data_IF_540092248126
#
_entry.id   IF_540092248126
#
_cell.length_a   1.000
_cell.length_b   1.000
_cell.length_c   1.000
_cell.angle_alpha   90.00
_cell.angle_beta   90.00
_cell.angle_gamma   90.00
#
_symmetry.space_group_name_H-M   'P 1'
#
loop_
_entity.id
_entity.type
_entity.pdbx_description
1 polymer ?
#
# COMPACT_ATOMS: atom_id res chain seq x y z
N UNK A 1 12.25 19.34 -6.77
CA UNK A 1 11.63 18.27 -6.31
C UNK A 1 10.31 17.68 -6.62
N UNK A 2 10.10 16.91 -7.97
CA UNK A 2 8.82 16.53 -8.50
C UNK A 2 8.19 15.75 -7.47
N UNK A 3 6.84 15.95 -7.21
CA UNK A 3 5.37 15.34 -6.27
C UNK A 3 5.42 13.89 -6.64
N UNK A 4 4.98 12.96 -5.75
CA UNK A 4 4.91 11.54 -5.99
C UNK A 4 3.03 11.84 -5.30
N UNK A 5 2.79 11.28 -6.72
CA UNK A 5 1.17 10.23 -6.83
C UNK A 5 0.88 8.92 -6.45
N UNK A 6 -0.01 8.80 -5.62
CA UNK A 6 -0.35 7.61 -5.23
C UNK A 6 -1.73 6.76 -6.31
N UNK A 7 -1.38 5.18 -6.55
CA UNK A 7 -2.47 4.69 -7.23
C UNK A 7 -2.62 3.48 -6.28
N UNK A 8 -3.68 3.70 -5.90
CA UNK A 8 -4.46 1.83 -5.06
C UNK A 8 -5.12 1.21 -6.29
N UNK A 9 -4.73 0.28 -6.68
CA UNK A 9 -5.07 -0.68 -7.62
C UNK A 9 -6.21 -1.88 -6.82
N UNK A 10 -7.58 -1.77 -6.74
CA UNK A 10 -8.86 -2.48 -6.08
C UNK A 10 -9.72 -2.79 -6.80
N UNK A 11 -9.01 -3.72 -8.14
CA UNK A 11 -9.57 -4.35 -9.03
C UNK A 11 -9.03 -5.90 -9.09
N UNK A 12 -9.74 -6.49 -9.96
CA UNK A 12 -9.76 -8.40 -10.04
C UNK A 12 -11.10 -8.70 -9.41
N UNK A 13 -11.03 -10.12 -9.90
CA UNK A 13 -12.25 -10.93 -9.99
C UNK A 13 -12.37 -11.39 -8.57
N UNK A 14 -11.08 -11.55 -7.75
CA UNK A 14 -11.17 -12.09 -6.70
C UNK A 14 -11.86 -13.75 -6.45
N UNK A 15 -11.24 -14.08 -6.89
CA UNK A 15 -12.15 -15.58 -7.46
C UNK A 15 -11.87 -16.77 -6.13
N UNK A 16 -10.39 -16.55 -6.00
CA UNK A 16 -10.08 -17.68 -4.53
C UNK A 16 -10.66 -17.26 -3.24
N UNK A 17 -11.62 -15.94 -3.11
CA UNK A 17 -11.90 -15.49 -2.15
C UNK A 17 -13.64 -15.95 -1.87
N UNK A 18 -14.04 -16.42 -3.27
CA UNK A 18 -15.60 -17.09 -3.33
C UNK A 18 -15.99 -18.57 -2.19
N UNK A 19 -17.12 -17.38 -2.13
CA UNK A 19 -18.18 -17.15 -2.31
C UNK A 19 -18.30 -15.96 -1.54
N UNK A 20 -17.12 -15.37 -0.60
CA UNK A 20 -17.31 -13.85 0.39
C UNK A 20 -17.30 -12.88 -0.72
N UNK A 21 -17.03 -13.03 -1.62
CA UNK A 21 -16.54 -11.56 -2.89
C UNK A 21 -17.71 -12.16 -4.05
N UNK A 22 -18.46 -12.65 -4.24
CA UNK A 22 -19.43 -12.59 -5.07
C UNK A 22 -20.05 -11.89 -5.72
N UNK A 23 -21.03 -10.65 -3.81
CA UNK A 23 -21.28 -9.69 -4.08
C UNK A 23 -20.53 -8.00 -3.61
N UNK A 24 -19.20 -8.31 -3.20
CA UNK A 24 -18.49 -7.67 -2.99
C UNK A 24 -17.15 -7.47 -3.19
N UNK A 25 -16.45 -6.20 -3.34
CA UNK A 25 -14.63 -6.32 -3.68
C UNK A 25 -14.04 -6.68 -2.67
N UNK A 26 -12.92 -7.69 -2.75
CA UNK A 26 -12.05 -8.05 -1.83
C UNK A 26 -11.61 -6.96 -0.78
N UNK A 27 -11.24 -5.71 -1.68
CA UNK A 27 -10.79 -4.38 -0.94
C UNK A 27 -11.96 -3.47 0.08
N UNK A 28 -13.11 -4.14 0.02
CA UNK A 28 -14.27 -3.63 0.83
C UNK A 28 -14.32 -5.10 2.15
N UNK A 29 -13.55 -5.72 2.08
CA UNK A 29 -13.71 -6.78 2.81
C UNK A 29 -13.09 -6.37 4.31
N UNK A 30 -13.63 -6.38 5.52
CA UNK A 30 -12.92 -6.35 6.78
C UNK A 30 -11.45 -7.02 6.94
N UNK A 31 -10.56 -5.94 7.15
CA UNK A 31 -9.28 -6.80 7.76
C UNK A 31 -9.73 -6.46 9.16
N UNK A 32 -9.96 -7.24 10.03
CA UNK A 32 -10.87 -7.01 11.79
C UNK A 32 -11.90 -5.26 11.95
N UNK A 33 -11.58 -5.20 11.73
CA UNK A 33 -12.15 -3.76 12.54
C UNK A 33 -12.54 -2.58 11.46
N UNK A 34 -11.85 -3.03 9.99
CA UNK A 34 -11.72 -2.02 9.20
C UNK A 34 -11.38 -2.46 8.04
N UNK A 35 -12.35 -1.59 6.23
CA UNK A 35 -12.33 -1.72 5.27
C UNK A 35 -10.65 -2.42 4.37
N UNK A 36 -10.31 -3.45 4.00
CA UNK A 36 -9.25 -3.69 3.42
C UNK A 36 -8.32 -2.58 2.93
N UNK A 37 -9.04 -1.56 2.13
CA UNK A 37 -8.90 -0.61 1.36
C UNK A 37 -8.00 0.17 2.48
N UNK A 38 -8.38 0.53 3.58
CA UNK A 38 -7.47 1.43 4.57
C UNK A 38 -6.12 1.33 5.09
N UNK A 39 -5.36 0.22 4.82
CA UNK A 39 -3.96 -0.20 4.55
C UNK A 39 -3.00 0.13 3.97
N UNK A 40 -3.21 -0.51 2.37
CA UNK A 40 -2.87 0.03 1.30
C UNK A 40 -3.01 1.91 1.47
N UNK A 41 -4.13 2.46 1.90
CA UNK A 41 -3.93 4.21 1.61
C UNK A 41 -3.35 4.33 2.91
N UNK A 42 -3.22 3.67 4.31
CA UNK A 42 -2.60 4.23 5.23
C UNK A 42 -1.45 3.86 4.44
N UNK A 43 -0.67 3.19 3.85
CA UNK A 43 1.01 3.18 3.39
C UNK A 43 1.27 3.95 2.49
N UNK A 44 0.35 4.55 1.72
CA UNK A 44 0.61 5.82 1.05
C UNK A 44 0.44 7.13 2.07
N UNK A 45 -0.57 7.38 2.62
CA UNK A 45 -0.25 8.32 3.74
C UNK A 45 0.90 8.48 4.54
N UNK A 46 1.63 6.93 5.05
CA UNK A 46 2.87 7.11 6.20
C UNK A 46 4.25 8.01 4.90
N UNK A 47 3.61 6.67 3.50
CA UNK A 47 4.65 7.89 2.41
C UNK A 47 4.76 9.08 1.89
N UNK A 48 3.54 9.59 2.39
CA UNK A 48 3.55 11.35 2.45
C UNK A 48 2.90 11.45 1.46
N UNK A 49 2.69 10.67 0.55
CA UNK A 49 1.48 10.77 -0.72
C UNK A 49 -0.19 11.52 -0.62
N UNK A 50 -0.54 12.57 -0.75
CA UNK A 50 -1.69 13.27 -0.73
C UNK A 50 -2.65 12.91 -2.46
N UNK A 51 -2.08 13.23 -3.10
CA UNK A 51 -3.04 12.93 -4.30
C UNK A 51 -3.18 11.11 -5.06
N UNK A 52 -3.76 10.29 -4.43
CA UNK A 52 -4.49 8.95 -4.96
C UNK A 52 -5.45 8.76 -6.09
N UNK A 53 -5.33 7.83 -6.66
CA UNK A 53 -6.15 7.34 -7.79
C UNK A 53 -6.41 6.10 -7.76
N UNK A 54 -7.96 5.42 -6.92
CA UNK A 54 -8.27 4.70 -7.03
C UNK A 54 -8.94 3.95 -7.84
N UNK A 55 -8.44 2.99 -8.63
CA UNK A 55 -8.72 2.33 -9.84
C UNK A 55 -9.25 0.83 -9.53
N UNK A 56 -10.69 0.81 -9.95
CA UNK A 56 -11.42 -0.79 -10.07
C UNK A 56 -12.33 -1.25 -10.83
N UNK A 57 -12.99 -2.05 -10.48
CA UNK A 57 -14.04 -2.11 -11.56
C UNK A 57 -15.76 -1.85 -11.61
N UNK A 58 -15.89 -1.65 -13.08
CA UNK A 58 -17.38 -0.59 -13.24
C UNK A 58 -18.19 -1.28 -12.48
N UNK A 59 -18.66 -2.61 -11.20
CA UNK A 59 -19.42 -2.77 -10.58
C UNK A 59 -18.87 -1.83 -9.29
N UNK A 60 -17.96 -2.15 -8.71
CA UNK A 60 -17.29 -1.63 -7.02
C UNK A 60 -16.87 -0.44 -6.72
N UNK A 61 -16.24 0.22 -8.35
CA UNK A 61 -15.59 1.62 -8.21
C UNK A 61 -16.61 2.82 -6.72
N UNK A 62 -17.97 3.05 -7.39
CA UNK A 62 -18.95 3.51 -6.76
C UNK A 62 -19.02 3.40 -5.62
N UNK A 63 -19.41 2.16 -4.89
CA UNK A 63 -18.59 1.98 -3.48
C UNK A 63 -17.43 2.38 -2.89
N UNK A 64 -16.56 2.47 -3.42
CA UNK A 64 -15.07 3.58 -3.13
C UNK A 64 -15.34 5.05 -2.73
N UNK A 65 -15.65 5.09 -4.32
CA UNK A 65 -16.46 6.65 -3.57
C UNK A 65 -17.52 6.95 -2.71
N UNK A 66 -18.43 5.93 -2.73
CA UNK A 66 -19.43 6.34 -0.85
C UNK A 66 -18.45 6.03 -0.01
N UNK A 67 -17.00 5.18 -0.04
CA UNK A 67 -16.51 4.64 1.86
C UNK A 67 -15.64 5.66 1.56
N UNK A 68 -14.44 5.98 0.63
CA UNK A 68 -13.60 7.71 0.77
C UNK A 68 -14.06 9.00 0.30
N UNK A 69 -14.87 9.31 -0.54
CA UNK A 69 -15.42 10.45 -0.80
C UNK A 69 -14.18 11.04 -1.99
N UNK A 70 -14.39 12.31 -1.54
CA UNK A 70 -13.56 12.95 -2.19
C UNK A 70 -11.64 13.41 -1.34
N UNK A 71 -11.48 12.58 -0.40
CA UNK A 71 -10.73 12.42 0.58
C UNK A 71 -10.36 14.15 1.36
N UNK A 72 -11.42 14.99 1.26
CA UNK A 72 -10.70 16.21 1.66
C UNK A 72 -11.04 16.15 3.39
N UNK A 73 -11.58 15.16 3.49
CA UNK A 73 -11.83 15.13 5.33
C UNK A 73 -10.40 14.85 5.89
N UNK A 74 -9.44 14.03 5.28
CA UNK A 74 -8.12 13.52 5.16
C UNK A 74 -7.31 14.20 4.40
N UNK A 75 -7.38 15.65 4.58
CA UNK A 75 -6.65 16.75 3.74
C UNK A 75 -5.89 15.91 2.86
N UNK A 76 -6.51 14.91 2.05
CA UNK A 76 -6.22 14.70 0.69
C UNK A 76 -6.52 14.80 -0.61
N UNK A 77 -6.60 14.32 -1.93
CA UNK A 77 -7.23 14.07 -3.13
C UNK A 77 -7.49 12.78 -3.66
N UNK A 78 -8.63 12.57 -3.53
CA UNK A 78 -9.02 10.73 -3.91
C UNK A 78 -9.36 10.92 -5.54
N UNK A 79 -8.88 10.60 -6.64
CA UNK A 79 -9.42 10.45 -8.08
C UNK A 79 -10.14 8.96 -8.27
N UNK A 80 -10.57 8.54 -9.41
CA UNK A 80 -11.50 7.35 -9.40
C UNK A 80 -11.31 6.91 -10.84
N UNK A 81 -10.76 5.83 -11.31
CA UNK A 81 -10.96 5.03 -12.56
C UNK A 81 -11.54 3.67 -12.69
N UNK A 82 -12.37 3.75 -13.66
CA UNK A 82 -12.90 2.48 -14.19
C UNK A 82 -11.22 1.91 -14.99
N UNK A 83 -11.01 0.05 -14.62
CA UNK A 83 -10.60 -0.80 -15.10
C UNK A 83 -11.69 -2.07 -15.55
N UNK A 84 -11.80 -1.58 -17.48
CA UNK A 84 -12.67 -2.74 -17.86
C UNK A 84 -12.57 -4.07 -17.70
N UNK A 85 -11.25 -4.12 -17.77
CA UNK A 85 -11.35 -5.88 -17.70
C UNK A 85 -9.79 -5.83 -17.14
N UNK A 86 -9.46 -7.01 -16.18
CA UNK A 86 -8.12 -6.92 -15.70
C UNK A 86 -7.12 -7.48 -16.49
N UNK A 87 -6.53 -6.79 -17.21
CA UNK A 87 -5.35 -7.27 -18.40
C UNK A 87 -4.17 -6.98 -17.48
N UNK A 88 -3.71 -6.60 -16.17
CA UNK A 88 -2.51 -6.94 -15.20
C UNK A 88 -2.25 -5.53 -14.49
N UNK A 89 -1.07 -5.57 -14.01
CA UNK A 89 -1.34 -5.12 -12.74
C UNK A 89 -0.52 -3.49 -13.40
N UNK A 90 0.53 -3.52 -14.85
CA UNK A 90 1.34 -2.34 -15.02
C UNK A 90 0.36 -1.84 -15.96
N UNK A 91 -0.74 -2.13 -16.08
CA UNK A 91 -1.90 -1.48 -16.94
C UNK A 91 -2.92 -0.32 -16.33
N UNK A 92 -2.09 -0.19 -14.47
CA UNK A 92 -2.61 0.86 -13.66
C UNK A 92 -1.99 2.28 -14.38
N UNK A 93 -0.76 2.24 -14.90
CA UNK A 93 0.38 3.50 -15.11
C UNK A 93 -0.72 3.72 -16.54
N UNK A 94 -1.02 3.04 -17.37
CA UNK A 94 -1.58 3.49 -18.54
C UNK A 94 -2.80 3.57 -18.71
N UNK A 95 -3.76 3.39 -17.18
CA UNK A 95 -4.84 3.76 -17.08
C UNK A 95 -4.17 5.44 -15.98
N UNK A 96 -3.80 5.77 -15.74
CA UNK A 96 -3.88 6.53 -14.89
C UNK A 96 -2.48 7.39 -15.43
N UNK A 97 -1.93 7.90 -16.64
CA UNK A 97 -1.47 8.64 -17.16
C UNK A 97 -1.67 10.15 -16.94
N UNK A 98 -3.14 10.62 -17.47
CA UNK A 98 -3.10 11.90 -17.06
C UNK A 98 -3.71 11.83 -15.90
N UNK A 99 -3.69 11.17 -14.76
CA UNK A 99 -3.62 11.69 -13.60
C UNK A 99 -2.19 12.01 -12.95
N UNK A 100 -1.33 10.90 -13.28
CA UNK A 100 0.37 11.09 -13.15
C UNK A 100 0.88 11.87 -13.58
N UNK A 101 0.68 12.53 -14.68
CA UNK A 101 1.38 13.43 -15.15
C UNK A 101 3.00 13.47 -15.15
N UNK A 102 3.47 14.04 -15.16
CA UNK A 102 4.98 14.49 -15.03
C UNK A 102 5.43 13.92 -13.51
N UNK A 103 4.52 13.91 -13.02
CA UNK A 103 5.06 13.67 -11.65
C UNK A 103 5.74 12.15 -11.38
N UNK A 104 6.17 11.60 -10.41
CA UNK A 104 6.92 10.21 -9.76
C UNK A 104 5.26 9.25 -9.08
N UNK A 105 5.45 8.04 -9.07
CA UNK A 105 3.99 7.45 -8.87
C UNK A 105 4.22 6.64 -7.85
N UNK A 106 3.85 6.18 -7.04
CA UNK A 106 3.83 5.08 -5.83
C UNK A 106 2.59 4.09 -6.40
N UNK A 107 2.89 3.06 -6.87
CA UNK A 107 1.71 1.67 -7.22
C UNK A 107 1.26 1.20 -5.26
N UNK A 108 0.15 0.93 -5.07
CA UNK A 108 -0.07 0.34 -3.80
C UNK A 108 -1.52 -1.03 -4.56
N UNK A 109 -1.08 -2.22 -4.15
CA UNK A 109 -1.92 -3.52 -4.09
C UNK A 109 -3.14 -3.15 -3.02
N UNK A 110 -4.63 -3.15 -3.37
CA UNK A 110 -5.81 -2.80 -2.61
C UNK A 110 -5.90 -3.91 -1.96
N UNK A 111 -4.99 -4.91 -1.97
CA UNK A 111 -5.19 -6.34 -0.81
C UNK A 111 -3.87 -6.34 0.20
N UNK A 112 -2.90 -5.30 -0.11
CA UNK A 112 -1.82 -5.34 0.54
C UNK A 112 -1.45 -4.70 2.02
N UNK A 113 -1.28 -5.20 3.18
CA UNK A 113 -1.01 -5.01 4.75
C UNK A 113 0.29 -4.56 4.68
N UNK A 114 1.04 -3.92 5.18
CA UNK A 114 2.47 -3.72 5.70
C UNK A 114 2.43 -3.38 7.09
N UNK A 115 3.04 -3.96 8.08
CA UNK A 115 2.76 -3.47 9.36
C UNK A 115 4.94 -3.50 9.97
N UNK A 116 5.14 -2.73 10.68
CA UNK A 116 6.59 -2.54 10.98
C UNK A 116 6.31 -1.39 11.98
N UNK A 117 7.90 -1.41 12.88
CA UNK A 117 7.86 -0.19 13.79
C UNK A 117 8.29 0.89 13.21
N UNK A 118 9.27 0.83 12.23
CA UNK A 118 10.05 1.94 11.10
C UNK A 118 9.54 1.97 9.82
N UNK A 119 8.43 1.15 9.61
CA UNK A 119 7.61 1.37 8.38
C UNK A 119 7.32 2.83 7.38
N UNK A 120 6.90 3.45 8.32
CA UNK A 120 6.76 5.37 8.20
C UNK A 120 7.84 5.36 7.50
N UNK A 121 9.04 5.73 8.42
CA UNK A 121 10.53 5.90 7.82
C UNK A 121 11.16 5.24 6.77
N UNK A 122 10.88 3.93 6.53
CA UNK A 122 11.07 3.35 5.24
C UNK A 122 10.67 4.08 3.75
N UNK A 123 8.99 3.79 4.00
CA UNK A 123 8.12 4.82 3.28
C UNK A 123 8.22 5.71 2.67
N UNK A 124 8.55 6.78 3.68
CA UNK A 124 8.92 8.07 3.33
C UNK A 124 10.56 8.25 2.68
N UNK A 125 10.94 7.34 2.85
CA UNK A 125 12.64 7.27 2.55
C UNK A 125 12.48 6.78 0.75
N UNK A 126 11.69 5.67 0.52
CA UNK A 126 11.04 5.25 -0.77
C UNK A 126 10.53 6.20 -1.47
N UNK A 127 9.68 7.24 -1.14
CA UNK A 127 9.18 8.09 -1.80
C UNK A 127 9.37 9.34 -2.22
N UNK A 128 11.17 9.41 -1.73
CA UNK A 128 12.13 10.19 -1.60
C UNK A 128 12.97 9.79 -3.14
N UNK A 129 12.98 9.00 -3.44
CA UNK A 129 13.48 8.33 -4.77
C UNK A 129 12.94 9.33 -5.89
N UNK A 130 13.90 10.19 -6.45
CA UNK A 130 13.77 10.98 -7.60
C UNK A 130 13.72 10.06 -8.97
N UNK A 131 14.78 8.60 -9.11
CA UNK A 131 14.97 8.21 -10.55
C UNK A 131 14.90 6.75 -10.28
N UNK A 132 14.43 6.41 -11.29
CA UNK A 132 14.27 4.74 -11.17
C UNK A 132 13.28 3.84 -10.33
N UNK A 133 13.27 2.81 -10.22
CA UNK A 133 12.58 1.83 -9.69
C UNK A 133 12.94 1.53 -7.95
N UNK A 134 11.77 1.07 -6.98
CA UNK A 134 11.93 0.63 -5.84
C UNK A 134 11.17 -0.33 -5.61
N UNK A 135 11.60 -1.07 -5.29
CA UNK A 135 10.43 -1.99 -4.46
C UNK A 135 11.02 -2.90 -3.18
N UNK A 136 10.37 -3.55 -2.26
CA UNK A 136 10.23 -4.32 -1.73
C UNK A 136 11.11 -5.91 -1.30
N UNK A 137 11.61 -5.92 -0.92
CA UNK A 137 11.65 -8.04 -0.82
C UNK A 137 11.09 -8.32 0.55
N UNK A 138 10.62 -8.73 1.03
CA UNK A 138 9.85 -9.78 2.34
C UNK A 138 10.42 -11.75 2.33
N UNK A 139 11.09 -12.10 2.98
CA UNK A 139 11.32 -13.23 3.58
C UNK A 139 9.98 -14.11 3.13
N UNK A 140 10.13 -14.84 3.08
CA UNK A 140 8.87 -16.33 2.77
C UNK A 140 9.10 -17.47 3.05
N UNK A 141 8.35 -18.57 3.66
CA UNK A 141 8.86 -19.54 3.52
C UNK A 141 8.33 -20.68 2.15
N UNK A 142 7.44 -20.28 1.72
CA UNK A 142 7.51 -20.34 0.20
C UNK A 142 6.91 -19.33 -0.83
N UNK A 143 8.00 -18.72 -1.66
CA UNK A 143 7.86 -17.67 -2.48
C UNK A 143 6.90 -18.04 -4.16
N UNK A 144 6.86 -19.29 -4.37
CA UNK A 144 6.19 -19.45 -5.59
C UNK A 144 5.17 -18.83 -6.18
N UNK A 145 4.22 -18.24 -5.45
CA UNK A 145 3.02 -17.67 -5.20
C UNK A 145 3.47 -16.06 -5.49
N UNK A 146 4.76 -15.41 -5.75
CA UNK A 146 4.91 -14.25 -5.83
C UNK A 146 5.90 -14.08 -6.85
N UNK A 147 6.00 -12.77 -7.16
CA UNK A 147 7.23 -12.13 -7.46
C UNK A 147 8.41 -12.13 -6.82
N UNK A 148 9.38 -12.92 -7.64
CA UNK A 148 10.64 -13.32 -6.47
C UNK A 148 12.13 -12.33 -6.74
N UNK A 149 12.79 -12.13 -5.98
CA UNK A 149 14.31 -11.40 -6.54
C UNK A 149 14.84 -11.56 -5.73
N UNK A 150 16.25 -11.77 -6.62
CA UNK A 150 17.63 -11.76 -6.06
C UNK A 150 18.18 -10.41 -5.81
N UNK A 151 18.77 -10.29 -4.68
CA UNK A 151 19.47 -9.09 -4.79
C UNK A 151 21.17 -9.18 -4.73
N UNK A 152 22.05 -7.95 -4.58
CA UNK A 152 23.62 -8.03 -5.00
C UNK A 152 23.67 -7.74 -3.10
N UNK A 153 24.94 -7.53 -2.85
CA UNK A 153 24.88 -7.12 -0.90
C UNK A 153 25.22 -5.45 -1.30
N UNK A 154 24.79 -4.48 -1.86
CA UNK A 154 24.10 -3.08 -2.24
C UNK A 154 23.01 -3.02 -2.57
N UNK A 155 22.06 -4.08 -2.27
CA UNK A 155 20.11 -4.15 -2.63
C UNK A 155 19.92 -3.67 -4.14
N UNK A 156 20.84 -3.64 -5.16
CA UNK A 156 20.52 -3.51 -6.68
C UNK A 156 20.11 -5.27 -7.26
N UNK A 157 18.88 -5.18 -7.53
CA UNK A 157 17.94 -6.34 -8.32
C UNK A 157 19.25 -7.00 -9.06
N UNK A 158 19.09 -8.33 -8.94
CA UNK A 158 20.18 -9.00 -10.48
C UNK A 158 19.62 -10.43 -11.06
N UNK A 159 18.28 -10.74 -10.54
CA UNK A 159 17.27 -11.19 -10.78
C UNK A 159 15.49 -11.07 -10.37
N UNK A 160 14.71 -10.92 -10.83
CA UNK A 160 13.41 -11.10 -10.74
C UNK A 160 12.06 -11.96 -11.79
N UNK A 161 11.58 -12.79 -11.23
CA UNK A 161 11.23 -13.48 -11.73
C UNK A 161 9.37 -13.63 -11.01
N UNK A 162 8.45 -13.85 -12.33
CA UNK A 162 7.23 -14.07 -11.68
C UNK A 162 6.31 -15.06 -10.91
N UNK A 163 6.36 -15.76 -10.53
CA UNK A 163 5.75 -16.51 -9.76
C UNK A 163 6.14 -18.31 -10.53
N UNK A 164 7.79 -17.80 -9.72
CA UNK A 164 8.64 -18.93 -10.24
C UNK A 164 8.62 -20.53 -9.85
N UNK A 165 8.22 -21.48 -10.67
CA UNK A 165 8.37 -23.13 -10.28
C UNK A 165 9.27 -23.08 -9.37
N UNK A 166 10.58 -22.77 -9.92
CA UNK A 166 12.02 -22.90 -8.61
C UNK A 166 12.92 -21.63 -8.60
N UNK A 167 12.23 -21.00 -7.49
CA UNK A 167 12.50 -19.98 -7.05
C UNK A 167 14.37 -19.75 -6.69
N UNK A 168 14.77 -18.81 -7.28
CA UNK A 168 15.99 -18.38 -7.14
C UNK A 168 16.60 -17.56 -5.48
N UNK A 169 15.37 -17.56 -4.45
CA UNK A 169 15.62 -16.71 -3.54
C UNK A 169 14.18 -16.74 -2.88
N UNK A 170 14.31 -16.53 -1.63
CA UNK A 170 13.11 -16.35 -0.85
C UNK A 170 12.74 -15.26 -0.82
N UNK A 171 12.95 -13.98 -1.23
CA UNK A 171 12.34 -12.85 -1.19
C UNK A 171 11.32 -12.11 -2.30
N UNK A 172 9.67 -12.60 -1.72
CA UNK A 172 9.12 -12.44 -2.40
C UNK A 172 8.76 -10.74 -2.83
N UNK A 173 8.32 -10.57 -3.71
CA UNK A 173 7.75 -8.74 -4.12
C UNK A 173 6.43 -8.22 -3.47
N UNK A 174 6.53 -7.53 -2.17
CA UNK A 174 5.14 -7.39 -2.02
C UNK A 174 5.06 -6.02 -2.90
N UNK A 175 3.38 -5.96 -3.21
CA UNK A 175 2.80 -5.00 -4.26
C UNK A 175 2.83 -3.66 -3.34
N UNK A 176 4.31 -3.18 -3.24
CA UNK A 176 4.15 -1.82 -3.20
C UNK A 176 5.32 -1.54 -4.06
N UNK A 177 4.90 -0.74 -4.92
CA UNK A 177 6.06 0.13 -5.98
C UNK A 177 5.94 1.29 -5.72
N UNK A 178 7.22 1.83 -6.22
CA UNK A 178 7.44 2.98 -5.93
C UNK A 178 8.37 3.35 -7.78
N UNK A 179 8.31 3.80 -8.61
CA UNK A 179 8.73 4.70 -10.01
C UNK A 179 8.80 6.55 -10.23
N UNK A 180 9.77 6.40 -11.33
CA UNK A 180 9.83 7.15 -11.82
C UNK A 180 8.80 7.50 -12.64
N UNK A 181 8.75 8.77 -13.43
CA UNK A 181 7.66 8.86 -14.07
C UNK A 181 8.37 8.30 -15.90
N UNK A 182 8.63 7.63 -15.72
CA UNK A 182 9.30 6.84 -16.93
C UNK A 182 8.65 5.65 -17.19
N UNK A 183 8.13 5.05 -16.14
CA UNK A 183 7.35 4.05 -15.67
C UNK A 183 6.18 3.85 -17.30
N UNK A 184 5.59 5.11 -17.38
CA UNK A 184 4.11 5.39 -17.74
C UNK A 184 4.46 4.48 -19.50
N UNK A 185 5.78 5.04 -20.09
CA UNK A 185 6.27 4.86 -21.22
C UNK A 185 6.51 3.22 -20.72
N UNK A 186 7.33 2.81 -20.14
CA UNK A 186 7.58 1.40 -19.80
C UNK A 186 6.55 0.28 -19.99
N UNK A 187 5.20 0.95 -19.08
CA UNK A 187 4.33 0.00 -19.16
C UNK A 187 3.17 -0.02 -20.65
N UNK A 188 3.26 0.84 -20.92
CA UNK A 188 2.79 0.88 -22.77
C UNK A 188 3.89 -0.12 -23.39
N UNK A 189 5.11 -0.46 -23.33
CA UNK A 189 5.79 -1.10 -24.28
C UNK A 189 5.98 -2.76 -23.75
N UNK A 190 5.89 -2.77 -22.62
CA UNK A 190 5.96 -4.26 -22.39
C UNK A 190 4.58 -5.07 -22.85
N UNK A 191 5.05 -6.58 -23.18
CA UNK A 191 3.75 -6.66 -24.02
C UNK A 191 3.03 -8.01 -22.64
N UNK A 192 2.19 -8.27 -23.02
CA UNK A 192 1.27 -9.30 -22.46
C UNK A 192 2.20 -10.86 -22.09
N UNK A 193 2.29 -11.32 -20.95
CA UNK A 193 2.64 -12.72 -20.52
C UNK A 193 1.79 -13.88 -21.12
N UNK A 194 1.93 -14.67 -20.66
CA UNK A 194 1.37 -16.04 -21.56
C UNK A 194 -0.12 -16.16 -21.09
N UNK A 195 0.20 -15.54 -20.01
CA UNK A 195 -1.49 -15.31 -18.84
C UNK A 195 -2.48 -13.94 -19.59
N UNK A 196 -1.81 -13.58 -20.65
CA UNK A 196 -2.22 -12.23 -21.16
C UNK A 196 -2.26 -11.40 -20.20
N UNK A 197 -1.86 -10.71 -19.29
CA UNK A 197 -1.47 -9.82 -18.50
C UNK A 197 -0.02 -9.05 -18.50
N UNK A 198 -0.40 -7.97 -18.21
CA UNK A 198 0.72 -6.72 -18.17
C UNK A 198 1.29 -6.89 -16.97
N UNK A 199 2.36 -7.33 -16.57
CA UNK A 199 2.57 -7.76 -15.70
C UNK A 199 3.74 -7.00 -14.87
N UNK A 200 3.66 -6.50 -13.58
CA UNK A 200 4.46 -5.57 -12.86
C UNK A 200 6.45 -5.79 -12.88
N UNK A 201 5.93 -7.83 -13.23
CA UNK A 201 7.73 -8.06 -12.70
C UNK A 201 7.97 -7.83 -14.61
N UNK A 202 7.42 -7.47 -15.32
CA UNK A 202 8.09 -7.35 -16.75
C UNK A 202 8.53 -5.02 -16.59
N UNK A 203 7.93 -4.65 -16.38
CA UNK A 203 8.03 -3.32 -15.83
C UNK A 203 9.55 -3.16 -14.63
N UNK A 204 9.38 -4.21 -13.80
CA UNK A 204 10.62 -4.36 -13.10
C UNK A 204 11.97 -4.93 -13.43
N UNK A 205 12.02 -5.64 -14.41
CA UNK A 205 12.96 -6.27 -15.59
C UNK A 205 13.10 -5.32 -16.14
N UNK A 206 12.13 -4.39 -16.99
CA UNK A 206 13.06 -3.24 -17.60
C UNK A 206 13.96 -1.98 -16.95
N UNK A 207 13.34 -1.74 -15.36
CA UNK A 207 14.25 -0.94 -14.22
C UNK A 207 15.64 -1.64 -14.35
N UNK A 208 15.59 -3.03 -13.92
CA UNK A 208 16.40 -3.51 -13.73
C UNK A 208 17.77 -4.18 -14.87
N UNK A 209 17.08 -4.17 -15.79
CA UNK A 209 17.84 -4.05 -17.07
C UNK A 209 18.59 -2.66 -17.74
N UNK A 210 17.95 -1.65 -16.68
CA UNK A 210 18.60 -0.15 -17.27
C UNK A 210 19.61 0.25 -16.05
N UNK A 211 19.98 -0.85 -15.11
CA UNK A 211 21.17 -0.83 -13.63
C UNK A 211 20.04 0.09 -12.37
N UNK A 212 18.56 0.49 -12.87
CA UNK A 212 18.40 1.13 -11.67
C UNK A 212 16.96 0.91 -11.08
N UNK A 213 16.79 -0.81 -10.53
CA UNK A 213 16.01 -1.38 -10.25
C UNK A 213 16.25 -1.50 -8.35
N UNK A 214 16.27 -0.58 -7.44
CA UNK A 214 16.41 -0.57 -6.16
C UNK A 214 15.52 -1.95 -5.48
N UNK A 215 16.35 -2.85 -4.51
CA UNK A 215 15.25 -3.36 -3.87
C UNK A 215 15.65 -3.22 -2.52
N UNK A 216 14.70 -3.02 -1.41
CA UNK A 216 14.66 -2.58 0.35
C UNK A 216 14.26 -4.00 0.55
N UNK A 217 15.21 -5.02 1.37
CA UNK A 217 14.63 -6.24 1.94
C UNK A 217 14.22 -5.34 3.82
N UNK A 218 12.83 -6.09 3.68
CA UNK A 218 11.82 -5.87 5.05
C UNK A 218 12.55 -7.40 5.76
N UNK A 219 13.43 -6.82 6.98
CA UNK A 219 13.70 -7.82 7.63
C UNK A 219 12.85 -7.98 8.80
N UNK A 220 13.06 -9.08 9.54
CA UNK A 220 12.51 -8.99 11.30
C UNK A 220 11.78 -8.54 11.92
N UNK A 221 10.66 -7.69 12.51
CA UNK A 221 9.77 -7.11 12.57
C UNK A 221 9.63 -6.12 11.53
N UNK A 222 9.07 -6.80 11.05
CA UNK A 222 8.00 -6.07 9.33
C UNK A 222 7.14 -7.21 8.85
N UNK A 223 5.59 -7.03 8.94
CA UNK A 223 4.99 -7.93 8.44
C UNK A 223 3.99 -7.75 7.48
N UNK A 224 3.89 -8.35 6.54
CA UNK A 224 3.07 -8.12 5.02
C UNK A 224 1.82 -9.13 4.77
N UNK A 225 0.98 -8.71 4.48
CA UNK A 225 0.32 -9.71 4.25
C UNK A 225 -0.51 -9.51 2.86
N UNK A 226 -0.51 -10.47 2.24
CA UNK A 226 -1.25 -10.21 0.74
C UNK A 226 -2.94 -10.85 0.70
N UNK A 227 -3.66 -11.04 1.98
CA UNK A 227 -5.25 -11.51 1.93
C UNK A 227 -5.75 -12.75 0.97
N UNK A 228 -4.74 -13.06 -0.28
CA UNK A 228 -5.18 -13.29 -1.18
C UNK A 228 -6.19 -14.33 -1.05
N UNK A 229 -6.12 -15.14 -0.42
CA UNK A 229 -7.00 -16.36 0.19
C UNK A 229 -7.44 -16.52 1.80
N UNK A 230 -8.90 -16.97 1.93
CA UNK A 230 -9.51 -17.05 3.38
C UNK A 230 -9.03 -17.32 4.39
N UNK A 231 -7.81 -17.89 4.34
CA UNK A 231 -6.84 -18.44 5.52
C UNK A 231 -5.79 -16.69 5.77
N UNK A 232 -5.45 -16.68 4.90
CA UNK A 232 -4.64 -15.15 5.10
C UNK A 232 -5.50 -14.32 5.45
N UNK A 233 -6.31 -13.97 4.81
CA UNK A 233 -7.46 -12.64 5.49
C UNK A 233 -7.89 -12.77 6.95
N UNK A 234 -7.67 -14.43 7.26
CA UNK A 234 -7.82 -14.49 8.44
C UNK A 234 -6.52 -14.16 9.50
N UNK A 235 -5.74 -14.66 9.09
CA UNK A 235 -4.25 -14.35 9.24
C UNK A 235 -3.95 -12.50 9.91
N UNK A 236 -4.41 -12.05 8.89
CA UNK A 236 -4.38 -11.11 8.60
C UNK A 236 -5.13 -10.05 10.03
N UNK A 237 -6.07 -10.06 10.17
CA UNK A 237 -7.27 -9.77 10.94
C UNK A 237 -6.48 -10.62 11.89
N UNK A 238 -6.37 -11.74 12.53
CA UNK A 238 -6.07 -11.89 13.79
C UNK A 238 -4.52 -11.33 14.35
N UNK A 239 -3.78 -11.13 12.98
CA UNK A 239 -2.59 -10.43 13.50
C UNK A 239 -2.82 -8.42 13.62
N UNK A 240 -3.62 -8.01 12.85
CA UNK A 240 -4.26 -6.99 13.60
C UNK A 240 -4.81 -6.60 14.42
N UNK A 241 -6.01 -7.64 14.76
CA UNK A 241 -6.36 -7.35 16.20
C UNK A 241 -5.72 -7.90 17.52
N UNK A 242 -4.64 -8.60 17.51
CA UNK A 242 -3.57 -8.79 18.40
C UNK A 242 -2.74 -7.49 19.03
N UNK A 243 -2.52 -6.95 17.92
CA UNK A 243 -1.41 -6.09 18.17
C UNK A 243 -2.81 -4.84 18.68
N UNK A 244 -3.23 -4.52 17.94
CA UNK A 244 -4.51 -3.39 18.59
C UNK A 244 -4.71 -3.51 19.75
N UNK A 245 -5.01 -4.61 20.00
CA UNK A 245 -5.85 -5.38 21.50
C UNK A 245 -4.50 -5.18 22.35
N UNK A 246 -3.41 -5.33 22.47
CA UNK A 246 -2.00 -5.28 22.98
C UNK A 246 -1.85 -4.04 23.64
N UNK A 247 -1.58 -3.19 22.16
CA UNK A 247 -1.12 -2.13 22.67
C UNK A 247 -1.97 -0.64 22.54
N UNK A 248 -3.08 -1.02 22.81
CA UNK A 248 -4.36 -0.21 22.64
C UNK A 248 -4.40 1.06 21.52
N UNK A 249 -3.68 0.33 20.33
CA UNK A 249 -3.86 1.45 18.78
C UNK A 249 -4.58 1.28 18.06
N UNK A 250 -4.47 1.73 16.83
CA UNK A 250 -5.21 1.36 15.56
C UNK A 250 -3.78 1.37 14.53
N UNK A 251 -4.10 0.21 14.07
CA UNK A 251 -3.53 0.08 12.36
C UNK A 251 -4.22 1.04 11.56
N UNK A 252 -3.38 1.64 10.60
CA UNK A 252 -4.41 1.88 9.37
C UNK A 252 -4.98 3.21 9.94
N UNK A 253 -4.98 3.94 11.18
CA UNK A 253 -6.02 4.76 11.51
C UNK A 253 -5.84 5.84 10.59
N UNK A 254 -6.53 6.61 9.29
CA UNK A 254 -6.19 7.43 8.33
C UNK A 254 -6.11 8.94 9.46
N UNK A 255 -7.28 8.73 9.98
CA UNK A 255 -7.59 10.17 10.47
C UNK A 255 -6.00 10.89 11.76
N UNK A 256 -5.46 9.68 11.99
CA UNK A 256 -4.50 9.59 12.87
C UNK A 256 -3.21 9.96 12.14
N UNK A 257 -2.67 9.51 10.92
CA UNK A 257 -1.74 9.89 9.76
C UNK A 257 -1.96 11.19 9.16
N UNK A 258 -3.21 11.87 8.48
CA UNK A 258 -3.50 12.84 8.37
C UNK A 258 -3.17 14.48 9.82
N UNK A 259 -3.87 14.19 10.32
CA UNK A 259 -3.06 14.85 11.79
C UNK A 259 -1.89 14.94 11.91
N UNK A 260 -1.05 14.00 12.29
CA UNK A 260 -0.07 13.60 12.14
C UNK A 260 1.38 14.22 11.35
N UNK A 261 1.02 14.08 10.42
CA UNK A 261 1.45 14.96 8.74
C UNK A 261 0.47 15.89 8.57
N UNK A 262 0.00 17.01 9.52
CA UNK A 262 -0.49 17.99 9.59
C UNK A 262 -1.53 18.32 8.57
N UNK A 263 -2.04 17.63 7.85
CA UNK A 263 -2.93 17.75 6.49
C UNK A 263 -4.60 18.21 6.99
N UNK A 264 -4.77 17.62 8.33
CA UNK A 264 -6.17 17.96 8.73
C UNK A 264 -5.48 18.58 10.14
N UNK A 265 -6.23 19.59 10.69
CA UNK A 265 -6.31 20.31 12.16
C UNK A 265 -7.56 19.55 13.36
N UNK A 266 -7.45 19.93 14.23
CA UNK A 266 -8.10 19.35 15.42
C UNK A 266 -9.83 19.22 15.38
N UNK A 267 -10.16 20.36 14.68
CA UNK A 267 -11.79 20.54 14.17
C UNK A 267 -12.33 18.62 13.05
N UNK A 268 -11.34 18.76 12.36
CA UNK A 268 -11.74 17.53 11.24
C UNK A 268 -11.78 16.74 11.90
N UNK A 269 -10.84 16.08 13.01
CA UNK A 269 -10.34 14.92 14.03
C UNK A 269 -11.90 14.57 14.83
N UNK A 270 -12.32 16.01 15.27
CA UNK A 270 -12.95 15.98 16.23
C UNK A 270 -14.93 15.67 15.47
N UNK A 271 -15.26 15.55 13.96
CA UNK A 271 -15.98 15.03 13.42
C UNK A 271 -15.68 13.88 13.25
N UNK A 272 -14.84 13.28 13.13
CA UNK A 272 -14.28 11.63 12.92
C UNK A 272 -15.16 11.18 14.45
N UNK A 273 -14.70 11.42 15.67
CA UNK A 273 -14.85 10.99 16.82
C UNK A 273 -16.35 11.13 16.99
N UNK A 274 -16.42 12.23 16.29
CA UNK A 274 -18.51 12.42 16.49
C UNK A 274 -18.70 11.24 15.46
N UNK A 275 -18.96 11.03 14.37
CA UNK A 275 -19.01 10.29 13.29
C UNK A 275 -18.77 8.82 14.12
N UNK A 276 -18.26 8.33 14.44
CA UNK A 276 -17.79 7.12 15.12
C UNK A 276 -17.76 6.99 16.24
N UNK A 277 -17.98 7.70 17.09
CA UNK A 277 -18.51 7.87 18.55
C UNK A 277 -19.16 6.48 19.45
N UNK A 278 -19.42 5.73 18.53
CA UNK A 278 -20.03 4.65 19.23
C UNK A 278 -19.38 3.45 19.24
N UNK A 279 -17.49 3.39 18.59
CA UNK A 279 -16.82 2.50 18.06
C UNK A 279 -15.40 2.75 18.92
N UNK A 280 -15.01 1.47 18.96
CA UNK A 280 -13.26 1.69 19.38
C UNK A 280 -12.58 2.55 18.66
N UNK A 281 -12.64 2.91 17.73
CA UNK A 281 -11.83 3.44 16.42
C UNK A 281 -12.39 4.77 17.27
N UNK A 282 -13.43 5.19 17.38
CA UNK A 282 -13.96 6.81 17.77
C UNK A 282 -13.32 6.99 19.38
N UNK A 283 -13.40 5.66 19.91
CA UNK A 283 -13.00 6.14 21.40
C UNK A 283 -11.15 6.48 20.96
N UNK A 284 -10.20 5.92 20.40
CA UNK A 284 -9.62 5.81 20.43
C UNK A 284 -8.97 7.03 19.58
N UNK A 285 -9.26 7.49 18.45
CA UNK A 285 -9.57 8.89 17.91
C UNK A 285 -9.48 10.10 19.45
N UNK A 286 -10.55 9.45 20.06
CA UNK A 286 -10.49 11.01 21.10
C UNK A 286 -9.41 10.87 22.25
N UNK A 287 -8.89 9.47 22.59
CA UNK A 287 -7.46 9.12 23.20
C UNK A 287 -6.55 10.10 22.37
N UNK A 288 -6.34 9.71 21.10
CA UNK A 288 -4.99 10.40 19.94
C UNK A 288 -4.85 11.70 20.61
N UNK A 289 -6.36 12.66 20.31
CA UNK A 289 -6.48 13.86 20.39
C UNK A 289 -5.84 14.47 22.01
N UNK A 290 -6.56 13.85 23.14
CA UNK A 290 -6.22 14.46 24.02
C UNK A 290 -4.58 13.61 24.61
N UNK A 291 -3.92 13.10 24.06
CA UNK A 291 -2.98 12.81 24.09
C UNK A 291 -1.43 13.47 23.23
N UNK A 292 -2.29 14.21 22.10
CA UNK A 292 -1.16 14.78 21.38
C UNK A 292 -1.01 16.48 21.89
N UNK A 293 -1.59 16.89 23.20
CA UNK A 293 -1.33 17.35 24.53
C UNK A 293 -0.40 17.24 24.91
N UNK A 294 0.14 15.85 25.18
CA UNK A 294 1.85 15.62 26.22
C UNK A 294 2.50 15.12 25.26
N UNK A 295 3.67 15.17 25.50
CA UNK A 295 4.91 14.48 25.28
C UNK A 295 4.58 13.20 25.03
N UNK A 296 5.19 13.04 23.38
CA UNK A 296 5.21 11.85 23.21
C UNK A 296 6.20 10.66 23.94
N UNK A 297 6.15 9.44 24.38
CA UNK A 297 6.96 8.44 24.50
C UNK A 297 8.18 8.32 23.62
N UNK A 298 7.72 8.66 22.07
CA UNK A 298 8.55 8.22 20.81
C UNK A 298 9.76 9.43 20.62
N UNK A 299 9.39 10.50 21.63
CA UNK A 299 10.30 11.47 21.50
C UNK A 299 11.59 10.73 22.46
N UNK A 300 11.59 10.60 23.52
CA UNK A 300 12.19 9.65 24.50
C UNK A 300 13.08 9.17 23.48
N UNK A 301 12.95 8.32 22.91
CA UNK A 301 13.88 7.28 21.87
C UNK A 301 14.29 8.34 20.55
N UNK A 302 14.24 9.38 20.64
CA UNK A 302 15.27 10.17 19.65
C UNK A 302 16.18 11.00 20.27
N UNK A 303 16.30 11.10 21.94
CA UNK A 303 17.04 11.96 23.05
C UNK A 303 17.66 11.06 24.04
N UNK A 304 19.13 10.79 23.57
CA UNK A 304 20.20 10.55 24.10
C UNK A 304 20.40 8.96 24.90
N UNK A 305 19.50 8.16 24.68
CA UNK A 305 19.62 7.00 25.14
C UNK A 305 20.53 6.00 23.99
N UNK A 306 20.66 6.52 22.61
CA UNK A 306 20.90 5.39 21.61
C UNK A 306 22.22 6.18 21.00
N UNK A 307 22.63 7.50 21.20
CA UNK A 307 23.98 8.31 20.61
C UNK A 307 25.18 7.59 20.59
#
# INVERSE_FOLDING_TARGET
MKNRKGIILAGGSATRLYPITCAVSKQMLPVYDKPMIYYPLSALMMAGVREVLIISTPIHIDRFKELLGTGEDLGMKFEYKIQEKPVGLADAFILGEDFIGDDNVALILGDNLVYGSRIEEVLKAASKAETGGLIFGYQVADPRSYGVVEIDEKGNAISIEEKPENPKSDLAVPGIYFYDNRVIEIAKNIKPSERGELEITDVNKAYMNMGELRVIPLGKGYAWFDTGTPDRLSDASDFVKAIELRQGTQIACLEEYAFYNEWIGKEKVEKAIEKYKKTEYGKYLRRMLDRSEKPKYTEIYKSELFQ
#
